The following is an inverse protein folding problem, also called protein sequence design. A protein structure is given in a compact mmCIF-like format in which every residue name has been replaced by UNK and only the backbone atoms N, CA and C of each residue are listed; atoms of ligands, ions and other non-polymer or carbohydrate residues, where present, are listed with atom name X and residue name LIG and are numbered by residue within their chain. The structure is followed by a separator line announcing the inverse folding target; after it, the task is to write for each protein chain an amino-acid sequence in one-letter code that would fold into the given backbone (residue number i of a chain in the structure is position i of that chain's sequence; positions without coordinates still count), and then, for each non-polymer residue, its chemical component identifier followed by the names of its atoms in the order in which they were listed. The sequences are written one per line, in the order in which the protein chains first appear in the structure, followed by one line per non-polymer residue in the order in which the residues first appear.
data_IF_530170483315
#
_entry.id   IF_530170483315
#
_cell.length_a   1.000
_cell.length_b   1.000
_cell.length_c   1.000
_cell.angle_alpha   90.00
_cell.angle_beta   90.00
_cell.angle_gamma   90.00
#
_symmetry.space_group_name_H-M   'P 1'
#
loop_
_entity.id
_entity.type
_entity.pdbx_description
1 polymer ?
#
# COMPACT_ATOMS: atom_id res chain seq x y z
N UNK A 1 -7.31 -8.75 -17.00
CA UNK A 1 -7.12 -9.24 -17.94
C UNK A 1 -5.22 -9.51 -17.48
N UNK A 2 -4.24 -10.85 -17.73
CA UNK A 2 -3.68 -11.36 -17.79
C UNK A 2 -2.47 -10.91 -18.63
N UNK A 3 -1.70 -10.84 -18.93
CA UNK A 3 -0.46 -10.57 -20.16
C UNK A 3 1.07 -10.89 -19.78
N UNK A 4 1.51 -11.38 -20.63
CA UNK A 4 2.84 -11.82 -20.28
C UNK A 4 3.87 -11.52 -21.66
N UNK A 5 5.04 -10.80 -21.36
CA UNK A 5 5.83 -11.50 -22.83
C UNK A 5 5.90 -12.35 -23.00
N UNK A 6 5.54 -13.20 -24.28
CA UNK A 6 5.82 -14.13 -25.37
C UNK A 6 4.44 -15.43 -24.43
N UNK A 7 3.47 -14.76 -23.97
CA UNK A 7 2.15 -15.68 -23.26
C UNK A 7 1.30 -15.38 -23.99
N UNK A 8 0.03 -15.81 -24.43
CA UNK A 8 -1.48 -15.29 -24.73
C UNK A 8 -2.01 -14.67 -24.01
N UNK A 9 -2.33 -13.40 -23.93
CA UNK A 9 -3.30 -12.89 -23.09
C UNK A 9 -4.70 -13.44 -22.73
N UNK A 10 -4.84 -13.45 -21.16
CA UNK A 10 -6.30 -13.88 -20.55
C UNK A 10 -6.98 -13.02 -20.46
N UNK A 11 -8.22 -12.90 -20.85
CA UNK A 11 -9.40 -12.15 -20.23
C UNK A 11 -9.92 -12.35 -18.87
N UNK A 12 -9.83 -11.76 -18.19
CA UNK A 12 -10.89 -12.59 -16.52
C UNK A 12 -11.95 -11.94 -16.98
N UNK A 13 -13.24 -12.08 -16.14
CA UNK A 13 -14.71 -11.46 -16.17
C UNK A 13 -15.01 -12.02 -14.73
N UNK A 14 -15.58 -10.97 -13.97
CA UNK A 14 -15.14 -11.68 -12.61
C UNK A 14 -16.70 -12.27 -12.48
N UNK A 15 -17.53 -12.24 -13.35
CA UNK A 15 -19.03 -12.90 -13.27
C UNK A 15 -18.73 -14.12 -13.90
N UNK A 16 -17.95 -14.85 -14.57
CA UNK A 16 -17.44 -15.89 -14.94
C UNK A 16 -16.67 -16.38 -13.81
N UNK A 17 -16.00 -15.70 -12.70
CA UNK A 17 -15.39 -16.60 -11.59
C UNK A 17 -16.25 -17.53 -11.20
N UNK A 18 -15.35 -18.29 -10.65
CA UNK A 18 -16.07 -19.83 -9.71
C UNK A 18 -16.89 -19.35 -8.63
N UNK A 19 -18.05 -20.00 -8.40
CA UNK A 19 -18.79 -19.60 -6.72
C UNK A 19 -18.14 -20.43 -5.57
N UNK A 20 -17.12 -21.73 -6.34
CA UNK A 20 -16.28 -22.21 -5.15
C UNK A 20 -15.85 -21.12 -4.14
N UNK A 21 -15.56 -21.03 -3.03
CA UNK A 21 -14.46 -20.15 -2.06
C UNK A 21 -13.46 -21.54 -1.58
N UNK A 22 -12.13 -20.97 -1.51
CA UNK A 22 -11.26 -21.85 -0.47
C UNK A 22 -10.17 -20.87 0.26
N UNK A 23 -10.03 -21.70 1.76
CA UNK A 23 -8.92 -20.67 2.79
C UNK A 23 -7.60 -20.27 2.03
N UNK A 24 -7.39 -19.20 2.23
CA UNK A 24 -6.57 -18.83 2.03
C UNK A 24 -5.66 -17.97 3.30
N UNK A 25 -4.48 -17.69 3.91
CA UNK A 25 -3.62 -17.08 4.57
C UNK A 25 -3.34 -15.56 4.61
N UNK A 26 -3.69 -14.57 4.83
CA UNK A 26 -3.29 -13.25 4.57
C UNK A 26 -2.70 -12.27 5.86
N UNK A 27 -1.49 -12.54 6.51
CA UNK A 27 -1.47 -11.80 7.47
C UNK A 27 -1.60 -12.28 8.85
N UNK A 28 -1.48 -14.06 9.15
CA UNK A 28 -2.09 -14.61 9.71
C UNK A 28 -3.53 -14.68 9.73
N UNK A 29 -4.24 -14.42 9.27
CA UNK A 29 -5.96 -14.32 9.25
C UNK A 29 -6.05 -14.98 8.25
N UNK A 30 -7.32 -16.36 8.47
CA UNK A 30 -7.59 -17.25 7.38
C UNK A 30 -9.09 -16.40 6.57
N UNK A 31 -9.05 -16.37 5.65
CA UNK A 31 -9.48 -15.56 4.81
C UNK A 31 -10.74 -16.77 3.67
N UNK A 32 -12.02 -16.61 3.24
CA UNK A 32 -12.57 -17.71 2.48
C UNK A 32 -12.47 -16.79 1.38
N UNK A 33 -11.43 -17.33 0.31
CA UNK A 33 -11.63 -16.34 -0.85
C UNK A 33 -12.21 -17.01 -2.15
N UNK A 34 -12.70 -16.50 -2.88
CA UNK A 34 -13.29 -16.77 -3.98
C UNK A 34 -12.25 -17.33 -5.29
N UNK A 35 -12.32 -18.49 -5.96
CA UNK A 35 -11.76 -19.13 -6.85
C UNK A 35 -11.82 -18.43 -8.34
N UNK A 36 -10.91 -17.93 -9.04
CA UNK A 36 -11.55 -17.54 -10.14
C UNK A 36 -11.34 -18.46 -10.99
N UNK A 37 -10.66 -19.28 -11.81
CA UNK A 37 -11.00 -19.72 -12.91
C UNK A 37 -9.54 -21.05 -12.91
N UNK A 38 -9.57 -22.46 -13.28
CA UNK A 38 -8.11 -22.95 -13.47
C UNK A 38 -7.76 -22.56 -14.53
N UNK A 39 -8.22 -21.89 -15.47
CA UNK A 39 -7.43 -21.19 -16.50
C UNK A 39 -6.42 -20.16 -16.03
N UNK A 40 -6.94 -19.61 -15.60
CA UNK A 40 -5.99 -18.47 -14.72
C UNK A 40 -5.12 -18.94 -13.92
N UNK A 41 -5.36 -19.85 -12.86
CA UNK A 41 -4.46 -21.07 -12.02
C UNK A 41 -3.36 -21.14 -12.74
N UNK A 42 -3.49 -22.04 -14.00
CA UNK A 42 -3.18 -22.94 -15.21
C UNK A 42 -1.85 -21.66 -15.57
N UNK A 43 -2.33 -20.36 -16.23
CA UNK A 43 -1.92 -19.35 -17.21
C UNK A 43 -0.45 -18.63 -15.86
N UNK A 44 -1.29 -18.55 -14.28
CA UNK A 44 -0.11 -17.89 -13.54
C UNK A 44 1.49 -18.96 -12.93
N UNK A 45 0.41 -20.00 -13.23
CA UNK A 45 0.95 -21.58 -12.87
C UNK A 45 2.54 -21.99 -13.59
N UNK A 46 2.40 -21.17 -14.86
CA UNK A 46 2.92 -21.55 -15.52
C UNK A 46 3.97 -20.11 -16.21
N UNK A 47 3.71 -18.95 -16.15
CA UNK A 47 4.06 -17.65 -16.28
C UNK A 47 4.88 -17.92 -14.94
N UNK A 48 4.89 -18.15 -14.45
CA UNK A 48 5.77 -17.77 -12.48
C UNK A 48 6.67 -19.37 -12.04
N UNK A 49 6.75 -19.93 -12.93
CA UNK A 49 7.04 -21.66 -12.58
C UNK A 49 6.55 -21.79 -11.29
N UNK A 50 5.60 -21.82 -10.99
CA UNK A 50 5.31 -21.95 -9.23
C UNK A 50 4.17 -22.71 -9.43
N UNK A 51 3.46 -23.64 -8.90
CA UNK A 51 2.24 -24.11 -7.96
C UNK A 51 1.40 -22.66 -7.45
N UNK A 52 0.47 -22.07 -8.22
CA UNK A 52 0.16 -21.08 -7.70
C UNK A 52 -1.94 -20.96 -8.39
N UNK A 53 -2.61 -19.88 -7.05
CA UNK A 53 -3.76 -19.87 -7.64
C UNK A 53 -4.47 -18.85 -7.76
N UNK A 54 -5.08 -17.80 -8.36
CA UNK A 54 -5.48 -16.64 -8.87
C UNK A 54 -7.17 -17.04 -7.90
N UNK A 55 -7.36 -15.82 -6.93
CA UNK A 55 -8.27 -15.74 -5.89
C UNK A 55 -8.65 -14.47 -5.89
N UNK A 56 -10.23 -14.61 -6.22
CA UNK A 56 -11.02 -12.94 -5.58
C UNK A 56 -11.09 -12.89 -4.53
N UNK A 57 -11.17 -11.33 -3.98
CA UNK A 57 -12.15 -11.11 -2.97
C UNK A 57 -13.84 -10.58 -3.84
N UNK A 58 -14.29 -12.09 -3.29
CA UNK A 58 -15.82 -12.00 -3.88
C UNK A 58 -16.87 -11.88 -2.22
N UNK A 59 -17.69 -11.60 -3.40
CA UNK A 59 -19.10 -11.13 -2.06
C UNK A 59 -19.46 -11.36 -0.81
N UNK A 60 -18.78 -12.88 -0.47
CA UNK A 60 -19.03 -13.92 1.20
C UNK A 60 -17.41 -14.04 1.69
N UNK A 61 -16.30 -12.80 0.76
CA UNK A 61 -15.46 -13.12 1.18
C UNK A 61 -15.23 -11.71 2.65
N UNK A 62 -14.72 -12.11 3.87
CA UNK A 62 -14.89 -11.01 4.97
C UNK A 62 -13.57 -10.87 5.40
N UNK A 63 -12.93 -9.96 5.79
CA UNK A 63 -11.92 -9.83 6.47
C UNK A 63 -11.34 -8.18 6.83
N UNK A 64 -12.01 -8.26 8.24
CA UNK A 64 -11.97 -6.83 8.75
C UNK A 64 -11.16 -6.38 9.29
N UNK A 65 -10.60 -4.52 9.00
CA UNK A 65 -9.42 -3.84 9.40
C UNK A 65 -9.23 -3.95 10.94
N UNK A 66 -7.96 -4.65 11.54
CA UNK A 66 -7.52 -4.48 12.78
C UNK A 66 -7.96 -3.21 13.40
N UNK A 67 -8.89 -3.65 14.51
CA UNK A 67 -9.01 -2.10 15.18
C UNK A 67 -10.64 -1.81 14.92
N UNK A 68 -11.03 -1.71 13.44
CA UNK A 68 -12.03 -0.99 13.01
C UNK A 68 -12.95 -2.46 12.23
N UNK A 69 -14.10 -2.71 12.84
CA UNK A 69 -15.37 -3.75 12.39
C UNK A 69 -15.63 -3.24 11.41
N UNK A 70 -15.88 -1.73 10.98
CA UNK A 70 -16.85 -1.38 10.01
C UNK A 70 -16.43 -0.99 8.79
N UNK A 71 -15.01 -1.46 8.74
CA UNK A 71 -14.15 -1.57 6.92
C UNK A 71 -13.39 -3.12 7.28
N UNK A 72 -13.95 -2.98 5.94
CA UNK A 72 -13.11 -4.17 5.27
C UNK A 72 -11.63 -3.79 4.68
N UNK A 73 -11.00 -5.00 4.47
CA UNK A 73 -9.32 -4.67 4.03
C UNK A 73 -9.32 -6.17 3.00
N UNK A 74 -9.31 -5.71 1.71
CA UNK A 74 -8.99 -7.11 0.39
C UNK A 74 -7.91 -7.37 1.36
N UNK A 75 -7.20 -7.83 0.04
CA UNK A 75 -5.88 -8.91 0.33
C UNK A 75 -4.66 -7.86 0.59
N UNK A 76 -4.59 -6.46 0.77
CA UNK A 76 -3.79 -5.45 1.16
C UNK A 76 -3.25 -5.57 2.37
N UNK A 77 -2.34 -5.59 2.70
CA UNK A 77 -1.88 -5.67 4.27
C UNK A 77 -2.51 -5.14 5.58
N UNK A 78 -2.91 -4.33 5.60
CA UNK A 78 -3.81 -3.87 6.76
C UNK A 78 -4.41 -2.69 6.28
N UNK A 79 -4.50 -2.00 5.98
CA UNK A 79 -5.69 -0.78 5.51
C UNK A 79 -5.78 -0.70 4.26
N UNK A 80 -6.53 -0.26 3.53
CA UNK A 80 -8.19 0.03 2.55
C UNK A 80 -6.90 0.72 1.52
N UNK A 81 -6.36 1.94 1.97
CA UNK A 81 -5.74 3.18 1.23
C UNK A 81 -4.61 3.59 2.15
N UNK A 82 -3.84 3.74 1.23
CA UNK A 82 -1.95 4.71 1.27
C UNK A 82 -2.34 6.06 0.73
N UNK A 83 -2.00 7.25 1.37
CA UNK A 83 -2.10 8.70 1.20
C UNK A 83 -0.39 8.56 1.79
N UNK A 84 0.22 9.53 0.33
CA UNK A 84 1.84 10.02 0.17
C UNK A 84 1.31 10.96 0.06
N UNK A 85 2.61 12.07 0.74
CA UNK A 85 2.76 13.59 -0.20
C UNK A 85 4.04 14.05 -1.14
N UNK A 86 3.86 14.35 -1.92
CA UNK A 86 5.33 14.68 -3.07
C UNK A 86 6.30 15.10 -2.05
N UNK A 87 5.42 16.28 -1.10
CA UNK A 87 7.44 17.29 -0.71
C UNK A 87 7.66 15.98 0.53
N UNK A 88 6.69 14.78 0.89
CA UNK A 88 7.69 13.77 1.67
C UNK A 88 8.84 13.03 1.13
N UNK A 89 8.04 12.76 -0.42
CA UNK A 89 8.82 12.09 -1.61
C UNK A 89 10.15 13.09 -1.55
N UNK A 90 9.73 14.27 -1.78
CA UNK A 90 11.02 14.92 -2.46
C UNK A 90 11.91 14.94 -1.10
N UNK A 91 11.79 15.40 -0.06
CA UNK A 91 12.56 15.31 1.05
C UNK A 91 13.68 14.25 1.30
N UNK A 92 12.57 12.66 0.89
CA UNK A 92 13.52 11.82 1.05
C UNK A 92 14.22 11.62 -0.37
N UNK A 93 13.98 11.65 -1.88
CA UNK A 93 14.90 11.96 -2.16
C UNK A 93 16.19 13.01 -2.66
N UNK A 94 15.68 13.87 -1.96
CA UNK A 94 17.18 14.85 -1.47
C UNK A 94 18.20 14.30 -0.45
N UNK A 95 17.77 12.74 -0.31
CA UNK A 95 18.85 12.25 0.90
C UNK A 95 19.03 10.57 0.69
N UNK A 96 18.58 10.77 0.26
CA UNK A 96 18.45 8.92 -0.63
C UNK A 96 19.47 8.98 -1.60
N UNK A 97 21.29 8.35 -1.55
CA UNK A 97 21.78 8.16 -2.58
C UNK A 97 21.63 7.47 -3.67
N UNK A 98 20.19 6.93 -3.93
CA UNK A 98 19.81 6.44 -4.74
C UNK A 98 18.30 6.73 -5.67
N UNK A 99 18.16 6.67 -6.82
CA UNK A 99 16.87 7.37 -6.97
C UNK A 99 15.94 6.36 -7.24
N UNK A 100 14.41 6.75 -6.20
CA UNK A 100 13.54 5.99 -5.90
C UNK A 100 11.86 6.61 -6.77
N UNK A 101 10.71 5.51 -7.23
CA UNK A 101 10.00 6.27 -7.76
C UNK A 101 8.68 6.43 -6.57
N UNK A 102 8.19 7.35 -6.32
CA UNK A 102 6.87 7.39 -5.39
C UNK A 102 6.46 5.91 -5.31
N UNK A 103 5.61 5.20 -6.74
CA UNK A 103 5.24 3.96 -6.72
C UNK A 103 6.02 3.38 -6.21
N UNK A 104 7.06 3.17 -5.96
CA UNK A 104 7.27 2.15 -4.76
C UNK A 104 7.30 1.79 -3.37
N UNK A 105 6.12 2.98 -3.23
CA UNK A 105 5.50 2.94 -1.54
C UNK A 105 4.28 2.28 -2.01
N UNK A 106 3.67 2.11 -3.27
CA UNK A 106 2.26 2.01 -3.40
C UNK A 106 0.98 2.47 -2.92
N UNK A 107 1.26 4.29 -2.76
CA UNK A 107 0.32 4.73 -2.06
C UNK A 107 -0.94 4.68 -3.65
N UNK A 108 -2.34 4.89 -2.90
CA UNK A 108 -3.29 5.01 -3.64
C UNK A 108 -3.80 6.56 -3.60
N UNK A 109 -3.27 7.34 -3.01
CA UNK A 109 -2.97 8.89 -3.40
C UNK A 109 -2.05 9.57 -3.11
N UNK A 110 -1.81 10.61 -4.27
CA UNK A 110 -0.88 10.72 -3.79
C UNK A 110 -0.91 12.74 -3.91
N UNK A 111 -0.64 13.70 -2.71
CA UNK A 111 -1.36 14.87 -2.31
C UNK A 111 -0.05 15.76 -2.82
N UNK A 112 -0.36 16.44 -3.76
CA UNK A 112 0.64 17.84 -3.86
C UNK A 112 0.45 18.57 -2.56
N UNK A 113 1.59 19.00 -1.52
CA UNK A 113 1.67 19.87 -0.83
C UNK A 113 3.22 20.11 -0.85
N UNK A 114 3.69 21.23 -0.10
CA UNK A 114 4.79 22.19 0.22
C UNK A 114 5.58 21.69 1.66
N UNK A 115 5.08 21.30 2.82
CA UNK A 115 5.56 20.77 3.53
C UNK A 115 5.91 19.24 3.77
N UNK A 116 7.19 18.57 3.96
CA UNK A 116 7.43 17.01 3.77
C UNK A 116 7.08 17.03 5.03
N UNK A 117 6.40 15.41 5.14
CA UNK A 117 5.31 14.51 6.19
C UNK A 117 3.97 15.96 7.08
N UNK A 118 3.92 16.78 6.27
CA UNK A 118 2.73 17.38 7.09
C UNK A 118 1.07 16.30 7.09
N UNK A 119 1.37 15.45 6.36
CA UNK A 119 0.33 14.58 6.15
C UNK A 119 0.31 13.32 7.63
N UNK A 120 1.62 13.00 8.38
CA UNK A 120 1.64 12.83 9.47
C UNK A 120 0.87 13.23 10.81
N UNK A 121 0.74 14.30 10.52
CA UNK A 121 -0.28 15.07 12.00
C UNK A 121 -1.87 15.28 11.53
N UNK A 122 -2.52 14.87 9.73
CA UNK A 122 -3.65 15.10 9.48
C UNK A 122 -4.47 13.93 10.51
N UNK A 123 -6.07 14.51 10.82
CA UNK A 123 -7.06 13.21 11.01
C UNK A 123 -7.93 12.83 10.58
N UNK A 124 -8.71 13.80 10.04
CA UNK A 124 -9.54 13.68 9.38
C UNK A 124 -9.45 14.49 7.79
N UNK A 125 -9.13 14.41 6.58
CA UNK A 125 -9.29 14.96 5.52
C UNK A 125 -10.37 14.88 4.48
N UNK A 126 -10.90 15.29 3.96
CA UNK A 126 -11.91 15.50 2.52
C UNK A 126 -10.86 15.98 1.25
N UNK A 127 -11.07 14.76 0.87
CA UNK A 127 -10.48 14.67 -1.14
C UNK A 127 -11.69 14.65 -2.01
N UNK A 128 -11.84 15.82 -2.58
CA UNK A 128 -13.29 15.86 -3.67
C UNK A 128 -15.12 15.71 -2.88
N UNK A 129 -15.22 14.74 -2.90
CA UNK A 129 -16.51 14.37 -2.51
C UNK A 129 -16.37 13.09 -1.70
N UNK A 130 -15.27 12.55 -0.99
CA UNK A 130 -14.95 11.74 0.09
C UNK A 130 -14.42 12.19 1.25
N UNK A 131 -14.14 11.21 2.24
CA UNK A 131 -13.76 11.66 3.27
C UNK A 131 -13.33 10.29 4.03
N UNK A 132 -12.19 10.80 4.56
CA UNK A 132 -11.17 9.89 5.06
C UNK A 132 -10.93 9.91 7.00
N UNK A 133 -10.34 9.00 7.21
CA UNK A 133 -9.82 9.13 8.55
C UNK A 133 -8.21 8.71 8.26
N UNK A 134 -7.77 9.60 8.71
CA UNK A 134 -5.91 9.07 8.79
C UNK A 134 -5.60 8.31 10.24
N UNK A 135 -5.58 7.09 9.37
CA UNK A 135 -5.55 6.25 10.77
C UNK A 135 -3.93 6.28 11.72
N UNK A 136 -2.98 5.67 10.60
CA UNK A 136 -1.93 5.10 11.29
C UNK A 136 -0.61 5.54 9.93
N UNK A 137 0.63 5.71 10.45
CA UNK A 137 1.67 5.81 9.67
C UNK A 137 2.31 4.47 8.99
N UNK A 138 2.04 4.70 7.97
CA UNK A 138 2.69 3.07 7.17
C UNK A 138 3.92 2.62 7.54
N UNK A 139 4.52 1.55 8.44
CA UNK A 139 5.80 0.57 8.39
C UNK A 139 6.07 0.70 7.19
N UNK A 140 7.46 0.65 6.84
CA UNK A 140 7.59 0.21 5.58
C UNK A 140 8.64 -1.16 5.08
N UNK A 141 8.44 -1.85 4.46
CA UNK A 141 9.06 -3.21 4.39
C UNK A 141 9.78 -3.16 3.32
N UNK A 142 10.77 -4.29 3.22
CA UNK A 142 11.63 -4.42 1.82
C UNK A 142 11.12 -3.95 0.80
N UNK A 143 9.90 -4.46 0.14
CA UNK A 143 9.04 -4.20 -0.82
C UNK A 143 9.53 -2.89 -1.53
N UNK A 144 9.86 -1.88 -0.70
CA UNK A 144 9.88 -0.35 -1.53
C UNK A 144 11.23 -0.08 -1.77
N UNK A 145 12.43 -1.19 -1.81
CA UNK A 145 13.37 -1.08 -2.46
C UNK A 145 13.50 -2.18 -3.91
N UNK A 146 12.52 -2.47 -4.54
CA UNK A 146 12.39 -3.46 -5.64
C UNK A 146 11.60 -1.59 -6.69
N UNK A 147 12.55 -1.17 -7.38
CA UNK A 147 12.33 -0.61 -8.47
C UNK A 147 10.89 -0.80 -9.29
N UNK A 148 10.09 -0.27 -9.67
CA UNK A 148 9.12 -0.19 -10.28
C UNK A 148 9.44 -0.87 -11.91
N UNK A 149 9.04 -2.09 -12.13
CA UNK A 149 9.32 -2.67 -13.34
C UNK A 149 10.57 -3.35 -13.20
N UNK A 150 11.72 -3.76 -11.81
CA UNK A 150 12.43 -4.37 -11.80
C UNK A 150 12.29 -6.03 -11.12
N UNK A 151 13.05 -6.52 -11.78
CA UNK A 151 12.98 -8.24 -11.00
C UNK A 151 13.68 -8.36 -9.03
N UNK A 152 14.70 -7.29 -9.42
CA UNK A 152 15.62 -7.46 -8.48
C UNK A 152 15.72 -6.46 -7.51
N UNK A 153 16.12 -6.23 -6.16
CA UNK A 153 16.25 -5.49 -5.29
C UNK A 153 17.30 -4.81 -5.49
N UNK A 154 16.97 -3.18 -4.88
CA UNK A 154 18.11 -2.22 -4.84
C UNK A 154 19.09 -3.07 -4.09
N UNK A 155 20.81 -3.19 -3.97
CA UNK A 155 21.71 -3.81 -3.03
C UNK A 155 22.15 -2.89 -2.42
N UNK A 156 21.80 -1.47 -1.96
CA UNK A 156 21.69 -0.57 -1.20
C UNK A 156 20.74 -0.42 -0.02
N UNK A 157 19.84 -1.20 -0.18
CA UNK A 157 18.43 -1.39 0.15
C UNK A 157 17.58 0.08 0.11
N UNK A 158 17.46 0.79 -0.35
CA UNK A 158 17.38 2.03 -0.66
C UNK A 158 15.67 1.95 -1.09
N UNK A 159 14.72 2.63 -0.93
CA UNK A 159 15.06 3.93 -0.04
C UNK A 159 14.82 3.54 1.75
N UNK A 160 14.60 2.08 2.19
CA UNK A 160 14.12 1.86 3.18
C UNK A 160 15.31 2.11 4.16
N UNK A 161 16.97 1.75 3.76
CA UNK A 161 17.94 1.99 4.58
C UNK A 161 17.98 3.83 5.28
N UNK A 162 17.90 4.59 4.26
CA UNK A 162 17.29 6.11 4.26
C UNK A 162 16.08 6.10 5.27
N UNK A 163 15.07 5.48 4.93
CA UNK A 163 13.84 5.64 6.05
C UNK A 163 14.13 5.25 7.69
N UNK A 164 15.07 4.13 7.71
CA UNK A 164 15.18 3.97 8.82
C UNK A 164 16.27 4.69 9.68
N UNK A 165 16.95 5.50 8.80
CA UNK A 165 17.94 6.64 9.65
C UNK A 165 17.42 7.92 10.20
N UNK A 166 16.30 8.15 9.00
CA UNK A 166 15.67 9.79 9.34
C UNK A 166 14.18 9.26 9.80
N UNK A 167 13.69 8.56 9.80
CA UNK A 167 12.08 8.26 9.73
C UNK A 167 11.26 6.82 10.47
N UNK A 168 12.63 6.56 11.70
CA UNK A 168 12.22 5.44 12.30
C UNK A 168 11.14 5.85 13.79
N UNK A 169 10.25 5.05 13.96
CA UNK A 169 9.54 4.96 15.17
C UNK A 169 10.44 5.07 16.51
N UNK A 170 10.34 5.68 17.27
CA UNK A 170 10.44 5.26 19.18
C UNK A 170 10.27 3.65 19.30
N UNK A 171 8.90 3.22 18.74
CA UNK A 171 8.28 1.65 18.89
C UNK A 171 9.05 0.81 17.88
N UNK A 172 10.13 1.18 16.72
CA UNK A 172 10.61 0.15 15.93
C UNK A 172 9.64 0.90 14.42
N UNK A 173 10.78 0.22 13.27
CA UNK A 173 9.97 0.29 11.95
C UNK A 173 10.01 2.02 11.45
N UNK A 174 9.92 1.62 9.67
CA UNK A 174 10.85 2.49 9.33
C UNK A 174 9.24 3.29 8.15
N UNK A 175 8.95 4.19 8.59
CA UNK A 175 7.69 4.94 8.14
C UNK A 175 7.57 6.14 6.85
N UNK A 176 6.89 5.80 6.26
CA UNK A 176 6.46 6.27 5.31
C UNK A 176 5.05 6.50 4.58
N UNK A 177 4.46 7.54 4.41
CA UNK A 177 2.85 7.55 4.20
C UNK A 177 2.00 7.62 5.22
N UNK A 178 0.63 7.65 5.31
CA UNK A 178 -0.51 7.41 6.19
C UNK A 178 -1.84 6.20 5.54
N UNK A 179 -1.84 5.15 6.30
CA UNK A 179 -3.22 4.28 6.22
C UNK A 179 -4.06 5.48 5.92
N UNK A 180 -5.05 5.09 5.40
CA UNK A 180 -6.41 5.57 5.66
C UNK A 180 -7.56 4.59 5.75
N UNK A 181 -8.71 5.37 6.08
CA UNK A 181 -10.13 4.43 6.18
C UNK A 181 -11.11 5.57 5.35
N UNK A 182 -11.80 4.84 4.86
CA UNK A 182 -12.87 5.60 3.99
C UNK A 182 -14.39 5.77 5.48
N UNK A 183 -14.31 7.24 5.96
CA UNK A 183 -15.46 7.73 6.52
C UNK A 183 -16.38 7.85 5.68
N UNK A 184 -16.58 8.37 5.09
CA UNK A 184 -17.86 8.33 3.96
C UNK A 184 -17.03 8.09 2.24
N UNK A 185 -18.00 7.68 1.59
CA UNK A 185 -18.10 7.52 0.31
C UNK A 185 -18.06 8.40 -0.70
N UNK A 186 -17.37 8.90 -1.99
CA UNK A 186 -17.57 9.90 -2.82
C UNK A 186 -16.46 9.59 -4.01
N UNK A 187 -16.75 10.52 -4.90
CA UNK A 187 -15.94 10.33 -6.36
C UNK A 187 -14.88 11.38 -6.04
N UNK A 188 -13.40 10.78 -6.32
CA UNK A 188 -12.29 11.51 -6.27
C UNK A 188 -11.65 11.55 -7.86
N UNK A 189 -11.00 12.89 -8.31
CA UNK A 189 -11.06 12.79 -9.48
C UNK A 189 -8.84 13.43 -9.95
N UNK A 190 -8.33 13.53 -10.42
CA UNK A 190 -6.78 13.49 -10.50
C UNK A 190 -7.50 15.43 -10.45
N UNK A 191 -7.01 16.27 -9.88
CA UNK A 191 -6.50 17.74 -9.42
C UNK A 191 -7.78 17.83 -8.21
N UNK A 192 -8.44 16.79 -7.82
CA UNK A 192 -9.78 17.43 -6.83
C UNK A 192 -8.67 18.03 -5.93
N UNK A 193 -9.57 19.21 -4.87
CA UNK A 193 -9.41 19.82 -3.97
C UNK A 193 -8.55 18.88 -2.43
N UNK A 194 -8.39 19.23 -1.97
CA UNK A 194 -7.71 18.23 -0.47
C UNK A 194 -7.95 19.48 0.73
N UNK A 195 -9.22 18.99 1.85
CA UNK A 195 -8.96 19.96 3.08
C UNK A 195 -8.57 19.24 4.37
N UNK A 196 -7.73 19.59 5.25
CA UNK A 196 -7.41 18.92 6.18
C UNK A 196 -8.88 19.71 7.43
N UNK A 197 -9.50 18.47 7.70
CA UNK A 197 -10.70 18.82 8.74
C UNK A 197 -10.38 18.79 10.00
N UNK A 198 -9.07 17.90 10.57
CA UNK A 198 -8.08 18.04 11.97
C UNK A 198 -7.38 17.05 12.12
N UNK A 199 -7.04 17.57 13.06
CA UNK A 199 -4.98 17.19 13.28
C UNK A 199 -5.35 16.28 14.75
N UNK A 200 -3.78 15.55 14.39
CA UNK A 200 -3.62 14.17 15.26
C UNK A 200 -2.39 14.80 15.93
N UNK A 201 -1.59 14.18 16.89
CA UNK A 201 -0.03 14.35 17.39
C UNK A 201 0.65 13.72 16.16
N UNK A 202 1.76 14.33 16.18
CA UNK A 202 2.88 13.88 15.16
C UNK A 202 3.27 12.21 15.91
N UNK A 203 3.63 11.38 14.67
CA UNK A 203 4.27 10.18 15.49
C UNK A 203 5.82 10.18 16.16
N UNK A 204 6.13 9.94 17.33
CA UNK A 204 7.47 9.85 18.26
C UNK A 204 8.34 8.73 16.84
N UNK A 205 9.21 10.19 16.79
CA UNK A 205 10.42 9.50 15.87
C UNK A 205 11.41 9.17 17.05
N UNK A 206 12.28 7.73 16.42
CA UNK A 206 13.54 7.74 17.28
C UNK A 206 14.60 8.65 17.35
N UNK A 207 15.15 9.28 17.92
CA UNK A 207 16.13 10.31 17.45
C UNK A 207 17.65 9.52 16.74
N UNK A 208 18.25 10.56 16.14
CA UNK A 208 18.88 10.10 14.95
C UNK A 208 20.28 9.41 16.01
N UNK A 209 20.39 8.24 15.89
CA UNK A 209 21.77 7.59 16.73
C UNK A 209 23.24 8.34 15.82
N UNK A 210 23.82 8.72 16.79
CA UNK A 210 25.25 9.62 16.33
C UNK A 210 25.77 8.55 15.84
N UNK A 211 26.42 8.83 14.22
CA UNK A 211 26.99 8.03 13.96
C UNK A 211 28.00 7.45 14.55
N UNK A 212 27.77 5.94 14.54
CA UNK A 212 29.09 4.92 14.74
C UNK A 212 30.74 5.41 14.05
N UNK A 213 31.32 6.60 14.66
CA UNK A 213 32.97 6.48 14.57
C UNK A 213 33.40 5.47 14.24
#
# INVERSE_FOLDING_TARGET
MLSAVDKDSLSLVINEFSETYVEVKVWGQVVSAQKCSDEADQWLSEFLQIDCRLVYFGELTHRPVKDVETSEVSFADGYPLLLATEASHEWLQERCPASFDIHQFRPNLVITGNLPFAEDQWLHVKIGEAEFSVHSPCERCKLITLPVGAETFNTLQEPLRTLSQYRRLASGGAIFGQNLVVIKPGLITKGASVEVLSHKAAPELKAPSAPRS
#
